data_IF_344809530135
#
_entry.id   IF_344809530135
#
_cell.length_a   1.000
_cell.length_b   1.000
_cell.length_c   1.000
_cell.angle_alpha   90.00
_cell.angle_beta   90.00
_cell.angle_gamma   90.00
#
_symmetry.space_group_name_H-M   'P 1'
#
loop_
_entity.id
_entity.type
_entity.pdbx_description
1 polymer ?
#
# COMPACT_ATOMS: atom_id res chain seq x y z
N UNK A 1 4.47 27.79 -0.11
CA UNK A 1 5.16 26.58 -0.19
C UNK A 1 6.35 26.45 0.18
N UNK A 2 6.77 25.95 0.77
CA UNK A 2 8.18 25.26 1.45
C UNK A 2 8.15 23.86 2.23
N UNK A 3 9.17 23.33 2.17
CA UNK A 3 9.88 22.15 3.22
C UNK A 3 9.65 22.73 4.69
N UNK A 4 9.11 22.04 5.81
CA UNK A 4 9.37 22.45 6.93
C UNK A 4 11.28 21.87 7.05
N UNK A 5 11.42 22.97 8.12
CA UNK A 5 12.66 22.94 8.46
C UNK A 5 13.28 21.58 9.71
N UNK A 6 13.83 20.60 9.53
CA UNK A 6 13.48 19.86 11.12
C UNK A 6 14.65 19.52 11.41
N UNK A 7 16.10 20.66 11.28
CA UNK A 7 17.23 20.71 11.52
C UNK A 7 17.21 20.36 13.41
N UNK A 8 16.29 20.83 13.74
CA UNK A 8 16.53 20.78 15.43
C UNK A 8 15.90 19.63 16.06
N UNK A 9 15.25 18.62 15.26
CA UNK A 9 14.38 17.65 15.60
C UNK A 9 15.24 16.60 15.98
N UNK A 10 15.22 15.57 17.08
CA UNK A 10 16.08 14.55 17.35
C UNK A 10 15.84 13.35 16.07
N UNK A 11 16.62 12.68 15.55
CA UNK A 11 16.62 11.21 15.25
C UNK A 11 16.00 10.30 16.17
N UNK A 12 14.81 9.65 15.26
CA UNK A 12 14.15 8.55 15.93
C UNK A 12 13.59 7.40 15.16
N UNK A 13 13.19 6.42 15.50
CA UNK A 13 13.17 5.61 15.24
C UNK A 13 11.39 5.43 14.29
N UNK A 14 11.04 5.20 13.37
CA UNK A 14 9.61 5.70 13.02
C UNK A 14 9.74 4.19 11.50
N UNK A 15 7.97 3.86 11.73
CA UNK A 15 7.42 3.28 11.06
C UNK A 15 6.04 3.81 10.62
N UNK A 16 5.35 3.24 9.73
CA UNK A 16 4.05 4.17 8.86
C UNK A 16 3.80 2.23 8.09
N UNK A 17 2.55 2.14 8.08
CA UNK A 17 1.81 1.40 8.02
C UNK A 17 0.54 2.05 6.95
N UNK A 18 0.63 1.72 5.67
CA UNK A 18 -0.73 1.83 4.85
C UNK A 18 -1.29 1.04 3.68
N UNK A 19 -2.28 1.09 3.58
CA UNK A 19 -3.37 0.18 2.74
C UNK A 19 -3.80 0.93 1.77
N UNK A 20 -3.84 0.37 0.27
CA UNK A 20 -4.47 0.58 -0.38
C UNK A 20 -5.28 -0.49 -1.42
N UNK A 21 -6.41 -0.55 -2.04
CA UNK A 21 -7.22 -1.33 -2.99
C UNK A 21 -7.07 -1.51 -3.83
N UNK A 22 -7.20 -2.35 -4.56
CA UNK A 22 -8.01 -1.88 -6.47
C UNK A 22 -8.77 -3.37 -6.22
N UNK A 23 -9.88 -2.80 -6.85
CA UNK A 23 -11.54 -3.39 -7.13
C UNK A 23 -11.06 -3.77 -8.91
N UNK A 24 -11.51 -5.15 -8.87
CA UNK A 24 -11.83 -5.30 -10.23
C UNK A 24 -12.63 -6.59 -10.86
N UNK A 25 -13.11 -6.67 -12.12
CA UNK A 25 -13.88 -8.00 -12.65
C UNK A 25 -13.29 -9.41 -11.52
N UNK A 26 -13.64 -10.14 -11.33
CA UNK A 26 -13.36 -11.59 -10.78
C UNK A 26 -12.67 -12.51 -11.68
N UNK A 27 -12.80 -12.18 -13.11
CA UNK A 27 -12.25 -12.74 -14.05
C UNK A 27 -11.08 -12.15 -14.34
N UNK A 28 -10.39 -10.72 -13.97
CA UNK A 28 -9.27 -10.52 -13.51
C UNK A 28 -8.48 -10.67 -12.61
N UNK A 29 -9.29 -10.75 -11.73
CA UNK A 29 -8.55 -11.50 -10.71
C UNK A 29 -8.06 -12.60 -10.62
N UNK A 30 -8.69 -13.74 -10.95
CA UNK A 30 -8.35 -14.58 -11.40
C UNK A 30 -7.16 -14.82 -12.57
N UNK A 31 -7.09 -13.97 -13.49
CA UNK A 31 -6.37 -14.25 -14.59
C UNK A 31 -4.62 -13.62 -13.75
N UNK A 32 -4.99 -13.02 -13.08
CA UNK A 32 -3.19 -12.83 -12.05
C UNK A 32 -2.61 -13.07 -11.25
N UNK A 33 -3.87 -14.37 -11.13
CA UNK A 33 -3.41 -15.70 -9.52
C UNK A 33 -3.20 -16.78 -10.51
N UNK A 34 -3.61 -16.70 -11.72
CA UNK A 34 -3.49 -17.69 -12.54
C UNK A 34 -2.25 -17.57 -13.53
N UNK A 35 -1.66 -16.53 -13.71
CA UNK A 35 -0.42 -15.64 -13.76
C UNK A 35 -0.48 -15.23 -15.42
N UNK A 36 -1.70 -15.22 -16.02
CA UNK A 36 -2.62 -15.21 -17.36
C UNK A 36 -1.69 -13.64 -18.01
N UNK A 37 -1.63 -12.96 -16.90
CA UNK A 37 -1.10 -11.68 -17.75
C UNK A 37 -0.32 -11.47 -18.77
N UNK A 38 -0.50 -10.63 -19.33
CA UNK A 38 0.01 -10.54 -20.94
C UNK A 38 1.92 -9.57 -20.20
N UNK A 39 1.50 -8.88 -19.55
CA UNK A 39 2.80 -8.37 -19.48
C UNK A 39 3.63 -8.68 -18.48
N UNK A 40 2.92 -10.54 -17.56
CA UNK A 40 3.97 -10.94 -16.82
C UNK A 40 3.44 -10.92 -15.23
N UNK A 41 4.27 -10.87 -14.13
CA UNK A 41 3.72 -11.46 -13.16
C UNK A 41 3.24 -10.10 -12.78
N UNK A 42 2.40 -9.96 -12.17
CA UNK A 42 1.65 -9.01 -11.49
C UNK A 42 2.17 -8.36 -10.38
N UNK A 43 1.91 -9.16 -9.53
CA UNK A 43 1.97 -9.16 -7.93
C UNK A 43 3.28 -9.13 -7.85
N UNK A 44 4.17 -9.74 -8.43
CA UNK A 44 6.02 -9.47 -8.50
C UNK A 44 6.23 -7.95 -8.90
N UNK A 45 5.38 -7.51 -9.87
CA UNK A 45 6.03 -6.41 -10.15
C UNK A 45 4.95 -5.30 -9.56
N UNK A 46 4.47 -5.30 -9.08
CA UNK A 46 3.62 -4.68 -8.34
C UNK A 46 4.19 -4.04 -6.68
N UNK A 47 4.89 -5.27 -5.77
CA UNK A 47 5.41 -4.96 -5.10
C UNK A 47 6.97 -4.32 -5.17
N UNK A 48 7.30 -5.09 -6.14
CA UNK A 48 9.45 -4.26 -6.37
C UNK A 48 8.88 -2.36 -6.94
N UNK A 49 7.34 -2.07 -7.59
CA UNK A 49 7.12 -0.71 -7.81
C UNK A 49 6.42 -0.16 -6.09
N UNK A 50 6.19 -0.71 -5.16
CA UNK A 50 5.44 -0.56 -4.14
C UNK A 50 6.97 -0.02 -3.64
N UNK A 51 8.11 -1.00 -3.28
CA UNK A 51 9.45 -0.85 -2.75
C UNK A 51 9.72 0.19 -3.09
N UNK A 52 10.09 0.32 -4.96
CA UNK A 52 10.97 1.68 -5.44
C UNK A 52 10.19 2.94 -4.99
N UNK A 53 8.88 3.18 -5.06
CA UNK A 53 7.98 3.90 -4.64
C UNK A 53 8.47 4.76 -2.87
N UNK A 54 8.46 3.91 -2.24
CA UNK A 54 8.75 4.27 -0.75
C UNK A 54 10.18 5.02 -0.80
N UNK A 55 11.15 4.40 -1.47
CA UNK A 55 12.48 4.98 -1.42
C UNK A 55 12.63 6.52 -2.78
N UNK A 56 11.50 6.71 -3.49
CA UNK A 56 11.33 7.97 -3.84
C UNK A 56 10.61 8.80 -4.30
N UNK A 57 9.78 8.46 -2.72
CA UNK A 57 8.83 9.64 -2.39
C UNK A 57 8.82 11.33 -2.70
N UNK A 58 10.30 11.52 -2.07
CA UNK A 58 10.29 12.85 -2.21
C UNK A 58 10.79 13.36 -3.76
N UNK A 59 10.72 12.17 -4.46
CA UNK A 59 11.20 13.00 -6.41
C UNK A 59 9.64 13.33 -6.72
N UNK A 60 8.72 13.03 -5.71
CA UNK A 60 7.30 12.98 -6.16
C UNK A 60 6.17 13.68 -5.56
N UNK A 61 6.43 14.02 -4.34
CA UNK A 61 6.02 14.71 -3.22
C UNK A 61 6.87 16.11 -2.78
N UNK A 62 6.34 17.39 -3.69
CA UNK A 62 7.79 18.23 -3.49
C UNK A 62 8.07 19.02 -1.94
N UNK A 63 7.52 18.79 -1.53
CA UNK A 63 7.26 19.45 0.17
C UNK A 63 7.66 17.82 1.42
N UNK A 64 7.84 16.62 0.61
CA UNK A 64 8.92 15.38 1.30
C UNK A 64 10.46 15.71 1.56
N UNK A 65 10.88 15.41 2.71
CA UNK A 65 12.24 15.40 2.99
C UNK A 65 12.83 14.11 2.20
N UNK A 66 13.85 13.72 1.25
CA UNK A 66 14.57 12.82 1.22
C UNK A 66 14.87 11.81 2.37
N UNK A 67 14.51 10.86 2.50
CA UNK A 67 14.80 10.04 3.69
C UNK A 67 15.77 8.78 3.48
N UNK A 68 16.29 8.20 4.24
CA UNK A 68 17.22 6.62 4.07
C UNK A 68 16.50 5.84 4.68
N UNK A 69 15.75 4.92 3.78
CA UNK A 69 14.85 3.92 4.20
C UNK A 69 15.67 2.87 4.89
N UNK A 70 14.92 2.42 6.15
CA UNK A 70 15.88 1.22 6.40
C UNK A 70 15.07 -0.16 6.31
N UNK A 71 13.54 -0.29 5.95
CA UNK A 71 12.43 -0.82 5.89
C UNK A 71 11.85 -0.57 5.24
N UNK A 72 11.58 -1.60 4.26
CA UNK A 72 10.40 -1.38 3.26
C UNK A 72 9.58 -2.87 3.02
N UNK A 73 8.46 -2.66 2.96
CA UNK A 73 7.88 -4.39 2.83
C UNK A 73 6.54 -4.19 2.17
N UNK A 74 5.85 -4.71 1.52
CA UNK A 74 4.73 -4.45 0.32
C UNK A 74 4.19 -5.59 0.25
N UNK A 75 3.18 -6.04 0.83
CA UNK A 75 1.98 -7.20 0.65
C UNK A 75 1.21 -7.39 0.31
N UNK A 76 0.51 -8.63 -0.77
CA UNK A 76 -0.31 -8.12 -1.43
C UNK A 76 -1.38 -9.71 -1.26
N UNK A 77 -2.56 -9.00 -1.25
CA UNK A 77 -3.49 -10.04 -0.94
C UNK A 77 -4.55 -10.32 -1.85
N UNK A 78 -5.11 -11.34 -2.34
CA UNK A 78 -6.38 -11.82 -3.13
C UNK A 78 -7.49 -11.15 -2.22
N UNK A 79 -8.34 -10.65 -2.65
CA UNK A 79 -9.37 -10.50 -2.04
C UNK A 79 -10.50 -11.46 -2.17
N UNK A 80 -10.87 -12.42 -0.74
CA UNK A 80 -11.71 -12.80 -1.09
C UNK A 80 -12.87 -12.97 -1.27
N UNK A 81 -13.84 -14.05 -2.23
CA UNK A 81 -15.09 -13.28 -3.00
C UNK A 81 -16.15 -13.92 -1.75
N UNK A 82 -17.40 -12.90 -2.68
CA UNK A 82 -18.01 -12.13 -1.28
C UNK A 82 -19.27 -13.56 -0.43
N UNK A 83 -19.00 -12.81 0.24
CA UNK A 83 -19.82 -14.21 1.18
C UNK A 83 -19.10 -15.14 1.94
N UNK A 84 -17.90 -15.02 1.46
CA UNK A 84 -17.00 -16.19 2.25
C UNK A 84 -16.75 -16.14 3.76
N UNK A 85 -17.47 -16.63 4.44
CA UNK A 85 -16.85 -16.53 5.98
C UNK A 85 -15.51 -16.46 6.53
N UNK A 86 -15.24 -15.80 7.59
CA UNK A 86 -13.63 -15.63 7.79
C UNK A 86 -12.71 -17.15 8.16
N UNK A 87 -13.79 -17.82 8.35
CA UNK A 87 -13.13 -19.52 8.84
C UNK A 87 -12.83 -20.11 7.56
N UNK A 88 -13.57 -19.77 6.60
CA UNK A 88 -13.32 -20.22 5.04
C UNK A 88 -12.66 -19.42 4.18
N UNK A 89 -11.76 -18.33 5.00
CA UNK A 89 -11.27 -17.59 3.92
C UNK A 89 -9.35 -18.55 4.05
N UNK A 90 -9.01 -18.52 2.50
CA UNK A 90 -7.79 -19.51 2.79
C UNK A 90 -6.63 -18.37 3.43
N UNK A 91 -5.67 -19.13 3.37
CA UNK A 91 -4.24 -18.50 4.38
C UNK A 91 -4.01 -17.91 2.73
N UNK A 92 -3.29 -16.54 3.36
CA UNK A 92 -2.65 -15.50 2.44
C UNK A 92 -3.74 -14.16 1.58
N UNK A 93 -5.20 -14.46 1.91
CA UNK A 93 -5.77 -14.05 1.36
C UNK A 93 -6.54 -12.93 2.09
N UNK A 94 -7.19 -11.59 1.79
CA UNK A 94 -7.98 -10.72 2.37
C UNK A 94 -9.40 -10.93 2.50
N UNK A 95 -10.18 -10.32 3.38
CA UNK A 95 -11.14 -11.01 4.23
C UNK A 95 -12.04 -10.65 2.71
N UNK A 96 -13.38 -10.97 2.74
CA UNK A 96 -14.56 -10.52 1.69
C UNK A 96 -15.04 -9.21 2.31
N UNK A 97 -15.16 -8.17 1.31
CA UNK A 97 -16.13 -6.74 1.09
C UNK A 97 -17.05 -6.86 1.56
N UNK A 98 -17.95 -6.28 2.31
CA UNK A 98 -18.92 -6.17 2.36
C UNK A 98 -19.47 -5.70 1.27
N UNK A 99 -19.07 -5.00 0.15
CA UNK A 99 -19.85 -4.70 -1.23
C UNK A 99 -19.84 -5.68 -1.65
N UNK A 100 -19.19 -6.60 -1.77
CA UNK A 100 -18.95 -8.25 -2.73
C UNK A 100 -17.96 -7.83 -3.85
N UNK A 101 -17.20 -6.53 -3.64
CA UNK A 101 -16.12 -6.61 -4.95
C UNK A 101 -14.98 -6.96 -4.16
N UNK A 102 -14.11 -7.77 -5.43
CA UNK A 102 -12.78 -8.38 -5.67
C UNK A 102 -11.77 -7.98 -6.17
N UNK A 103 -10.86 -8.44 -6.12
CA UNK A 103 -9.74 -7.57 -6.26
C UNK A 103 -8.83 -8.15 -5.16
N UNK A 104 -7.28 -6.58 -5.59
CA UNK A 104 -6.23 -7.21 -4.35
C UNK A 104 -6.10 -5.77 -3.22
N UNK A 105 -5.66 -6.53 -1.86
CA UNK A 105 -5.50 -5.46 -0.93
C UNK A 105 -3.84 -5.55 -0.57
N UNK A 106 -3.33 -4.08 -0.53
CA UNK A 106 -2.18 -3.57 -0.35
C UNK A 106 -1.66 -3.24 0.55
N UNK A 107 -0.61 -3.93 1.27
CA UNK A 107 -0.68 -3.26 2.82
C UNK A 107 0.76 -3.08 3.00
N UNK A 108 1.90 -1.98 2.98
CA UNK A 108 2.79 -1.36 3.20
C UNK A 108 3.30 -0.65 4.11
N UNK A 109 4.29 -1.57 4.60
CA UNK A 109 5.33 -0.62 6.16
C UNK A 109 6.58 -0.20 5.48
N UNK A 110 6.89 0.53 6.16
CA UNK A 110 8.05 1.64 5.80
C UNK A 110 8.54 2.60 7.15
N UNK A 111 9.98 2.00 7.40
CA UNK A 111 10.81 2.51 8.35
C UNK A 111 12.28 3.09 7.69
N UNK A 112 11.90 3.89 9.29
CA UNK A 112 13.38 4.88 8.52
C UNK A 112 13.71 5.01 10.39
N UNK A 113 15.38 5.51 10.30
CA UNK A 113 15.93 6.24 11.91
C UNK A 113 16.03 8.25 10.98
N UNK A 114 15.31 8.85 11.77
CA UNK A 114 15.55 10.05 11.37
C UNK A 114 14.72 10.89 11.73
N UNK A 115 14.45 12.50 10.95
CA UNK A 115 13.66 13.50 11.59
C UNK A 115 12.73 13.76 11.27
N UNK A 116 11.92 13.17 10.50
CA UNK A 116 10.83 13.60 10.11
C UNK A 116 9.91 11.95 10.08
N UNK A 117 8.68 11.72 9.90
CA UNK A 117 7.41 10.56 9.89
C UNK A 117 8.27 10.59 8.10
N UNK A 118 7.63 9.24 8.03
CA UNK A 118 7.32 7.90 7.17
C UNK A 118 6.37 7.71 6.56
N UNK A 119 5.25 8.48 6.91
CA UNK A 119 3.32 8.32 6.16
C UNK A 119 3.62 8.45 4.72
N UNK A 120 4.08 9.21 4.29
CA UNK A 120 4.50 9.35 3.23
C UNK A 120 4.70 8.74 1.80
N UNK A 121 5.70 8.03 2.30
CA UNK A 121 6.36 6.62 2.17
C UNK A 121 5.59 5.58 1.78
N UNK A 122 5.19 5.30 3.21
CA UNK A 122 4.44 4.50 3.22
C UNK A 122 2.98 4.27 2.14
N UNK A 123 1.71 5.84 2.32
CA UNK A 123 0.60 5.78 1.28
C UNK A 123 1.27 6.06 -0.04
N UNK A 124 2.74 6.24 -0.90
CA UNK A 124 2.96 6.37 -2.10
C UNK A 124 3.23 4.98 -2.36
N UNK A 125 3.60 3.77 -1.62
CA UNK A 125 4.02 2.93 -1.75
C UNK A 125 3.08 1.91 -1.92
N UNK A 126 1.63 2.02 -1.31
CA UNK A 126 0.38 1.36 -1.21
C UNK A 126 -0.29 2.02 -2.61
N UNK A 127 -0.01 3.09 -3.10
CA UNK A 127 -0.77 3.36 -4.27
C UNK A 127 0.15 3.08 -5.76
N UNK A 128 1.55 2.88 -5.70
CA UNK A 128 2.05 2.97 -6.36
C UNK A 128 1.90 1.31 -6.84
N UNK A 129 2.05 0.63 -5.96
CA UNK A 129 1.73 -1.07 -6.24
C UNK A 129 -0.20 -1.30 -6.80
N UNK A 130 -0.77 -0.15 -6.27
CA UNK A 130 -2.32 -0.91 -6.99
C UNK A 130 -2.19 0.28 -8.41
N UNK A 131 -1.67 1.03 -8.19
CA UNK A 131 -1.46 1.82 -10.03
C UNK A 131 -0.59 0.47 -11.11
N UNK A 132 0.17 0.11 -10.93
CA UNK A 132 1.15 -1.03 -11.45
C UNK A 132 0.12 -2.01 -11.59
N UNK A 133 -0.94 -2.58 -10.43
CA UNK A 133 -1.51 -3.82 -10.57
C UNK A 133 -2.67 -2.88 -12.39
N UNK A 134 -3.00 -1.52 -11.99
CA UNK A 134 -3.75 -1.23 -12.52
C UNK A 134 -3.36 -1.15 -14.33
N UNK A 135 -2.08 -0.37 -13.99
CA UNK A 135 -1.06 -0.55 -15.73
C UNK A 135 -1.26 -1.86 -16.63
N UNK A 136 -0.84 -3.09 -15.86
CA UNK A 136 -0.39 -4.61 -16.12
C UNK A 136 -2.16 -5.08 -16.14
N UNK A 137 -2.95 -4.72 -16.09
CA UNK A 137 -4.46 -5.58 -16.16
C UNK A 137 -5.19 -4.40 -16.99
N UNK A 138 -4.73 -2.97 -17.52
CA UNK A 138 -6.11 -2.35 -18.08
C UNK A 138 -6.14 -2.54 -19.42
N UNK A 139 -5.77 -3.65 -19.89
CA UNK A 139 -5.99 -3.84 -21.33
C UNK A 139 -7.05 -4.87 -21.19
N UNK A 140 -7.52 -5.80 -20.00
CA UNK A 140 -8.55 -6.24 -19.90
C UNK A 140 -9.94 -5.79 -18.94
N UNK A 141 -9.78 -4.59 -18.40
CA UNK A 141 -10.62 -4.10 -17.38
C UNK A 141 -9.79 -2.81 -17.11
N UNK A 142 -10.41 -1.65 -18.02
CA UNK A 142 -10.06 -0.36 -17.77
C UNK A 142 -10.95 0.22 -16.69
N UNK A 143 -12.08 -0.63 -15.98
CA UNK A 143 -13.04 0.16 -15.01
C UNK A 143 -12.73 -0.39 -13.63
N UNK A 144 -11.25 -1.11 -13.27
CA UNK A 144 -10.88 -1.05 -12.12
C UNK A 144 -10.37 0.73 -11.14
N UNK A 145 -10.94 0.08 -9.93
CA UNK A 145 -10.83 1.21 -8.93
C UNK A 145 -9.58 1.10 -7.87
N UNK A 146 -8.72 2.31 -7.84
CA UNK A 146 -8.26 2.70 -6.55
C UNK A 146 -9.22 3.10 -5.30
N UNK A 147 -9.48 2.00 -4.31
CA UNK A 147 -9.78 2.54 -2.93
C UNK A 147 -9.05 2.46 -1.85
N UNK A 148 -9.71 2.91 -0.95
CA UNK A 148 -9.27 3.03 0.37
C UNK A 148 -8.00 3.23 0.41
N UNK A 149 -7.44 4.39 0.18
CA UNK A 149 -5.49 4.46 0.29
C UNK A 149 -5.66 5.50 1.90
N UNK A 150 -5.01 4.75 2.69
CA UNK A 150 -5.26 5.64 3.89
C UNK A 150 -4.21 5.18 4.62
N UNK A 151 -3.58 6.15 5.82
CA UNK A 151 -2.14 5.40 6.98
C UNK A 151 -3.11 4.56 7.71
N UNK A 152 -2.89 3.29 8.58
CA UNK A 152 -3.55 2.92 9.37
C UNK A 152 -2.87 2.53 10.93
N UNK A 153 -1.17 3.09 10.61
CA UNK A 153 -0.58 2.77 11.86
C UNK A 153 0.81 3.83 11.44
N UNK A 154 1.14 4.51 12.56
CA UNK A 154 2.58 4.90 12.46
C UNK A 154 2.57 4.99 14.38
N UNK A 155 4.37 4.98 14.53
CA UNK A 155 4.80 4.91 15.76
C UNK A 155 6.22 5.71 15.34
N UNK A 156 7.06 6.47 16.65
CA UNK A 156 7.89 7.37 16.33
C UNK A 156 7.84 8.39 16.53
N UNK A 157 8.70 9.30 17.01
CA UNK A 157 8.59 10.70 17.02
C UNK A 157 7.73 11.41 18.15
N UNK A 158 7.06 12.49 18.00
CA UNK A 158 6.99 13.15 18.99
C UNK A 158 5.58 13.06 19.58
N UNK A 159 4.37 12.64 18.41
CA UNK A 159 2.77 12.51 18.47
C UNK A 159 3.12 10.76 18.93
N UNK A 160 4.40 10.04 18.98
CA UNK A 160 4.30 8.32 19.40
C UNK A 160 3.38 7.39 18.49
N UNK A 161 2.68 6.64 19.23
CA UNK A 161 1.73 5.87 18.52
C UNK A 161 0.65 6.32 17.98
N UNK A 162 -0.23 6.06 16.87
CA UNK A 162 -1.44 6.69 16.44
C UNK A 162 -1.92 5.14 15.50
N UNK A 163 -3.15 5.06 15.61
CA UNK A 163 -4.04 3.61 14.82
C UNK A 163 -5.12 4.22 14.53
N UNK A 164 -4.96 3.64 13.50
CA UNK A 164 -6.52 3.96 12.36
C UNK A 164 -7.64 3.32 13.34
N UNK A 165 -7.61 2.15 13.64
CA UNK A 165 -8.49 1.57 14.33
C UNK A 165 -9.09 1.85 15.84
N UNK A 166 -7.96 2.83 16.31
CA UNK A 166 -8.69 3.38 17.93
C UNK A 166 -9.21 4.71 17.51
N UNK A 167 -8.77 5.38 16.37
CA UNK A 167 -10.04 6.49 16.31
C UNK A 167 -11.23 6.49 15.53
N UNK A 168 -11.63 5.03 15.11
CA UNK A 168 -12.93 4.95 14.19
C UNK A 168 -13.34 3.84 14.84
N UNK A 169 -13.45 3.87 16.16
CA UNK A 169 -14.39 2.80 17.34
C UNK A 169 -15.10 3.81 17.60
#
# INVERSE_FOLDING_TARGET
>A
VRMVDVSDKAETHRIAIAEGTILMHPETQAMVLQDRAKKGDVLACARVAGIMAIKRTSDIIPMCHPLLITKSKCDIAPIAPAGTPAEDEPEGWAPARTDGQVGFHVLVTAGVTGKTGIEMEALTGASAACLTIYDMCKAVDRGMEIVDVRLLHKEGGRSGVWDLSLIHI
#
